data_IF_460481228605
#
_entry.id   IF_460481228605
#
_cell.length_a   1.000
_cell.length_b   1.000
_cell.length_c   1.000
_cell.angle_alpha   90.00
_cell.angle_beta   90.00
_cell.angle_gamma   90.00
#
_symmetry.space_group_name_H-M   'P 1'
#
loop_
_entity.id
_entity.type
_entity.pdbx_description
1 polymer ?
#
# COMPACT_ATOMS: atom_id res chain seq x y z
N UNK A 1 30.34 4.29 -0.05
CA UNK A 1 29.76 3.67 0.98
C UNK A 1 28.54 2.76 -0.10
N UNK A 2 28.43 1.75 -0.19
CA UNK A 2 27.54 0.73 -0.84
C UNK A 2 25.89 1.37 -0.74
N UNK A 3 25.15 1.26 -1.77
CA UNK A 3 23.96 1.15 -1.93
C UNK A 3 22.37 0.86 -0.78
N UNK A 4 21.88 1.12 -0.39
CA UNK A 4 21.18 0.35 0.43
C UNK A 4 20.68 -0.88 0.05
N UNK A 5 20.31 -0.95 -1.40
CA UNK A 5 20.03 -2.02 -2.22
C UNK A 5 21.06 -3.47 -2.09
N UNK A 6 22.40 -2.71 -2.22
CA UNK A 6 23.51 -3.52 -2.37
C UNK A 6 24.18 -4.46 -0.80
N UNK A 7 23.72 -3.48 0.08
CA UNK A 7 23.56 -3.83 1.47
C UNK A 7 23.02 -4.79 2.05
N UNK A 8 21.49 -4.40 1.44
CA UNK A 8 20.35 -6.04 1.81
C UNK A 8 20.58 -6.88 0.67
N UNK A 9 20.67 -6.68 0.08
CA UNK A 9 21.17 -8.28 -1.06
C UNK A 9 22.41 -9.12 -0.17
N UNK A 10 23.60 -8.45 0.59
CA UNK A 10 24.76 -9.10 0.64
C UNK A 10 23.85 -9.55 2.26
N UNK A 11 23.01 -8.95 3.10
CA UNK A 11 22.48 -9.40 4.28
C UNK A 11 21.40 -10.43 4.53
N UNK A 12 20.67 -10.68 3.16
CA UNK A 12 19.46 -11.29 3.03
C UNK A 12 19.83 -12.45 1.92
N UNK A 13 19.12 -13.37 1.84
CA UNK A 13 19.53 -14.69 1.14
C UNK A 13 18.05 -14.24 0.12
N UNK A 14 17.25 -13.71 0.71
CA UNK A 14 15.74 -13.72 -0.59
C UNK A 14 15.33 -12.40 -1.09
N UNK A 15 14.91 -12.29 -1.52
CA UNK A 15 13.98 -10.88 -2.38
C UNK A 15 13.24 -11.01 -3.30
N UNK A 16 11.64 -10.37 -3.02
CA UNK A 16 10.85 -9.76 -3.55
C UNK A 16 10.43 -8.73 -4.10
N UNK A 17 9.53 -8.64 -4.97
CA UNK A 17 9.00 -6.93 -5.39
C UNK A 17 7.93 -6.89 -4.33
N UNK A 18 7.78 -5.63 -3.95
CA UNK A 18 7.42 -4.60 -2.64
C UNK A 18 6.76 -3.13 -3.29
N UNK A 19 5.79 -2.76 -2.34
CA UNK A 19 5.02 -1.49 -2.49
C UNK A 19 4.50 -1.15 -1.43
N UNK A 20 5.85 -0.08 -0.82
CA UNK A 20 4.80 0.59 0.76
C UNK A 20 4.55 2.13 1.04
N UNK A 21 3.62 1.87 1.31
CA UNK A 21 2.59 2.93 1.09
C UNK A 21 2.65 3.71 2.44
N UNK A 22 3.20 4.49 2.56
CA UNK A 22 3.13 5.61 4.02
C UNK A 22 2.18 6.63 4.20
N UNK A 23 1.67 6.93 5.85
CA UNK A 23 0.45 7.75 6.11
C UNK A 23 0.96 8.81 6.89
N UNK A 24 0.79 10.10 6.08
CA UNK A 24 0.95 10.93 6.70
C UNK A 24 -0.28 11.85 7.24
N UNK A 25 -0.34 12.08 8.51
CA UNK A 25 -1.64 12.79 9.13
C UNK A 25 -1.55 12.68 10.48
N UNK A 26 -2.85 12.64 11.35
CA UNK A 26 -3.19 12.49 13.05
C UNK A 26 -2.95 11.16 13.07
N UNK A 27 -2.63 10.47 12.38
CA UNK A 27 -1.51 8.64 12.49
C UNK A 27 -1.01 8.57 11.56
N UNK A 28 0.23 8.15 12.15
CA UNK A 28 1.07 7.60 11.15
C UNK A 28 1.17 5.73 11.00
N UNK A 29 1.31 5.47 9.73
CA UNK A 29 0.74 4.24 9.49
C UNK A 29 2.06 3.47 8.50
N UNK A 30 1.89 2.30 8.04
CA UNK A 30 2.70 1.88 7.26
C UNK A 30 1.64 0.42 6.37
N UNK A 31 1.74 0.50 5.24
CA UNK A 31 0.93 -0.99 4.60
C UNK A 31 1.98 -1.47 3.61
N UNK A 32 2.69 -2.39 3.94
CA UNK A 32 3.49 -3.34 2.37
C UNK A 32 2.82 -4.28 1.87
N UNK A 33 2.83 -3.84 0.43
CA UNK A 33 2.80 -5.28 -0.29
C UNK A 33 3.42 -6.07 -0.61
N UNK A 34 3.35 -7.55 -0.63
CA UNK A 34 4.29 -8.07 -1.11
C UNK A 34 3.99 -9.25 -2.41
N UNK A 35 3.54 -8.99 -3.39
CA UNK A 35 2.66 -10.02 -3.85
C UNK A 35 2.94 -11.49 -4.60
N UNK A 36 4.25 -11.43 -4.62
CA UNK A 36 5.14 -12.65 -5.05
C UNK A 36 5.43 -13.66 -4.05
N UNK A 37 5.19 -13.10 -2.77
CA UNK A 37 4.77 -14.30 -1.72
C UNK A 37 3.38 -14.00 -0.71
N UNK A 38 2.56 -13.60 -1.80
CA UNK A 38 1.33 -13.40 -1.26
C UNK A 38 0.87 -12.80 -0.14
N UNK A 39 2.08 -11.91 0.77
CA UNK A 39 2.03 -10.93 1.84
C UNK A 39 1.68 -9.76 1.81
N UNK A 40 1.27 -9.06 3.01
CA UNK A 40 1.03 -7.52 3.17
C UNK A 40 1.34 -7.75 4.66
N UNK A 41 2.13 -6.75 5.23
CA UNK A 41 1.96 -5.83 6.35
C UNK A 41 1.25 -4.84 6.46
N UNK A 42 0.62 -5.01 7.26
CA UNK A 42 -0.31 -3.56 8.02
C UNK A 42 -0.16 -3.15 9.54
N UNK A 43 0.34 -1.95 9.59
CA UNK A 43 0.27 -1.45 10.82
C UNK A 43 -1.05 -0.06 10.54
N UNK A 44 -2.04 -0.53 10.88
CA UNK A 44 -3.28 -0.03 10.67
C UNK A 44 -3.73 -0.11 8.86
N UNK A 45 -4.75 -0.09 8.30
CA UNK A 45 -5.10 -0.04 7.23
C UNK A 45 -5.23 1.44 6.57
N UNK A 46 -4.51 2.14 5.68
CA UNK A 46 -4.96 3.08 5.08
C UNK A 46 -4.16 2.86 3.70
N UNK A 47 -4.74 4.35 2.84
CA UNK A 47 -4.20 3.88 1.68
C UNK A 47 -3.32 5.56 1.13
N UNK A 48 -2.01 5.51 1.26
CA UNK A 48 -0.52 6.35 0.96
C UNK A 48 0.28 6.05 -0.05
N UNK A 49 1.30 6.69 0.16
CA UNK A 49 2.00 7.03 -1.40
C UNK A 49 3.07 6.25 -1.08
N UNK A 50 2.93 5.29 -2.35
CA UNK A 50 4.07 4.02 -2.88
C UNK A 50 5.11 4.41 -3.33
N UNK A 51 6.65 4.04 -2.92
CA UNK A 51 7.92 3.63 -3.29
C UNK A 51 7.75 2.44 -3.70
N UNK A 52 7.91 2.15 -4.45
CA UNK A 52 7.96 0.60 -5.62
C UNK A 52 9.27 0.44 -4.83
N UNK A 53 9.75 -0.76 -4.40
CA UNK A 53 10.80 -1.04 -4.24
C UNK A 53 10.94 -3.06 -3.87
N UNK A 54 11.87 -3.48 -3.09
CA UNK A 54 12.18 -4.63 -2.39
C UNK A 54 12.31 -4.81 -1.12
N UNK A 55 11.15 -5.93 -1.17
CA UNK A 55 11.96 -6.69 0.42
C UNK A 55 13.06 -7.85 0.36
N UNK A 56 13.84 -7.90 1.47
CA UNK A 56 14.69 -8.90 1.71
C UNK A 56 14.53 -9.79 2.69
N UNK A 57 14.75 -10.44 2.64
CA UNK A 57 14.15 -11.79 3.84
C UNK A 57 15.06 -12.95 3.58
N UNK A 58 15.22 -13.77 4.39
CA UNK A 58 15.99 -15.07 4.93
C UNK A 58 15.30 -16.23 4.64
N UNK A 59 13.45 -16.11 5.12
CA UNK A 59 13.00 -17.40 4.33
C UNK A 59 11.03 -16.88 4.92
N UNK A 60 10.45 -17.77 4.24
CA UNK A 60 8.83 -17.48 4.19
C UNK A 60 8.68 -17.37 5.56
N UNK A 61 9.18 -18.01 6.40
CA UNK A 61 8.89 -18.72 7.84
C UNK A 61 9.01 -17.39 9.03
N UNK A 62 9.74 -16.19 8.21
CA UNK A 62 10.41 -15.37 9.39
C UNK A 62 9.16 -14.12 8.89
N UNK A 63 8.09 -14.61 8.39
CA UNK A 63 6.74 -13.84 8.31
C UNK A 63 5.26 -14.32 9.26
N UNK A 64 6.10 -15.07 10.65
CA UNK A 64 4.49 -15.72 11.14
C UNK A 64 3.91 -14.96 11.47
N UNK A 65 2.32 -15.25 10.59
CA UNK A 65 1.11 -14.69 11.70
C UNK A 65 0.66 -14.66 12.25
N UNK A 66 0.90 -16.24 13.15
CA UNK A 66 0.36 -16.97 14.01
C UNK A 66 1.03 -17.89 15.38
N UNK A 67 1.07 -17.74 16.19
CA UNK A 67 2.11 -18.15 17.37
C UNK A 67 1.21 -19.84 17.61
N UNK A 68 2.17 -20.51 18.30
CA UNK A 68 1.87 -21.69 18.28
C UNK A 68 0.36 -21.95 18.94
N UNK A 69 -0.21 -21.04 20.10
CA UNK A 69 -1.82 -20.85 20.15
C UNK A 69 -2.79 -20.45 19.28
N UNK A 70 -2.36 -19.94 17.76
CA UNK A 70 -3.04 -19.77 17.35
C UNK A 70 -3.30 -18.15 17.47
N UNK A 71 -2.44 -17.47 18.20
CA UNK A 71 -3.05 -15.83 18.32
C UNK A 71 -1.69 -15.09 17.40
N UNK A 72 -2.72 -14.05 17.05
CA UNK A 72 -2.00 -13.30 16.06
C UNK A 72 -0.20 -12.43 16.35
N UNK A 73 0.70 -12.77 15.83
CA UNK A 73 2.18 -12.11 15.92
C UNK A 73 1.98 -10.82 15.60
N UNK A 74 3.01 -9.90 16.37
CA UNK A 74 2.99 -8.19 16.62
C UNK A 74 4.41 -8.36 15.96
N UNK A 75 4.72 -7.89 14.96
CA UNK A 75 6.06 -7.34 14.36
C UNK A 75 6.57 -5.96 14.71
N UNK A 76 7.50 -5.47 15.25
CA UNK A 76 7.82 -4.42 15.24
C UNK A 76 8.58 -3.75 14.16
N UNK A 77 7.99 -2.81 13.41
CA UNK A 77 9.15 -1.82 12.68
C UNK A 77 9.46 -0.72 12.51
N UNK A 78 10.81 -0.60 11.53
CA UNK A 78 11.48 1.02 11.71
C UNK A 78 11.83 2.13 10.49
N UNK A 79 11.33 3.13 10.31
CA UNK A 79 11.53 3.48 8.90
C UNK A 79 12.41 4.59 9.19
N UNK A 80 13.62 4.32 8.45
CA UNK A 80 14.45 5.30 7.76
C UNK A 80 14.52 5.37 6.81
N UNK A 81 14.85 7.26 6.59
CA UNK A 81 15.14 8.23 5.19
C UNK A 81 16.86 8.14 5.05
N UNK A 82 17.64 7.59 4.11
CA UNK A 82 18.99 7.95 3.83
C UNK A 82 19.07 8.61 2.15
N UNK A 83 20.02 9.26 2.54
CA UNK A 83 20.72 9.75 1.19
C UNK A 83 22.31 8.89 1.22
N UNK A 84 22.65 8.71 -0.02
CA UNK A 84 23.27 7.65 -0.77
C UNK A 84 23.78 8.23 -2.10
N UNK A 85 25.15 8.81 -1.96
CA UNK A 85 25.63 9.66 -3.54
C UNK A 85 24.12 10.19 -3.78
N UNK A 86 23.62 11.13 -3.15
CA UNK A 86 22.77 12.26 -3.80
C UNK A 86 21.54 11.45 -3.80
N UNK A 87 21.08 10.52 -3.98
CA UNK A 87 19.88 9.69 -3.70
C UNK A 87 19.42 9.49 -2.71
N UNK A 88 18.07 9.76 -2.28
CA UNK A 88 17.11 9.52 -0.96
C UNK A 88 16.77 7.77 -1.44
N UNK A 89 16.69 6.91 -0.32
CA UNK A 89 16.17 5.81 -0.13
C UNK A 89 15.33 5.61 1.24
N UNK A 90 13.64 4.98 0.97
CA UNK A 90 13.30 4.70 2.32
C UNK A 90 13.90 3.25 2.20
N UNK A 91 14.10 2.79 3.48
CA UNK A 91 14.39 1.69 4.39
C UNK A 91 13.79 1.71 5.56
N UNK A 92 12.81 0.23 5.31
CA UNK A 92 12.32 -0.31 6.61
C UNK A 92 12.56 -1.67 7.48
N UNK A 93 12.74 -1.66 8.34
CA UNK A 93 13.39 -2.34 9.18
C UNK A 93 12.10 -3.64 9.92
N UNK A 94 12.02 -4.53 9.70
CA UNK A 94 10.48 -5.60 10.40
C UNK A 94 12.36 -6.19 11.29
N UNK A 95 11.08 -6.48 12.92
CA UNK A 95 12.04 -7.54 13.81
C UNK A 95 10.56 -7.92 14.60
N UNK A 96 11.29 -8.82 15.43
CA UNK A 96 10.16 -9.87 16.18
C UNK A 96 9.57 -9.34 17.22
N UNK A 97 8.63 -9.50 17.34
CA UNK A 97 7.93 -8.70 18.89
C UNK A 97 7.99 -7.82 18.88
N UNK A 98 6.83 -7.29 19.85
CA UNK A 98 6.06 -6.12 20.27
C UNK A 98 6.83 -4.96 20.34
N UNK A 99 7.88 -5.24 21.67
CA UNK A 99 8.35 -4.30 22.34
C UNK A 99 9.59 -3.78 21.94
N UNK A 100 10.39 -2.33 22.50
CA UNK A 100 11.05 -1.92 21.86
C UNK A 100 12.83 -2.41 22.42
N UNK A 101 12.80 -3.46 22.59
CA UNK A 101 14.06 -4.03 23.15
C UNK A 101 14.60 -4.96 21.76
N UNK A 102 13.70 -5.50 20.95
CA UNK A 102 13.61 -5.80 19.03
C UNK A 102 14.12 -4.85 18.43
N UNK A 103 13.80 -3.32 18.85
CA UNK A 103 14.16 -2.65 17.55
C UNK A 103 16.13 -2.47 17.40
N UNK A 104 16.90 -2.42 18.42
CA UNK A 104 18.03 -2.50 18.99
C UNK A 104 18.48 -3.87 18.23
N UNK A 105 17.95 -4.77 17.45
CA UNK A 105 18.21 -6.22 17.05
C UNK A 105 18.15 -5.91 15.52
N UNK A 106 19.45 -6.95 14.84
CA UNK A 106 18.95 -6.86 13.19
C UNK A 106 18.08 -7.51 13.00
N UNK A 107 17.36 -6.21 11.78
CA UNK A 107 15.93 -6.67 11.42
C UNK A 107 15.62 -8.31 10.60
N UNK A 108 14.63 -9.10 10.43
CA UNK A 108 14.77 -9.95 10.16
C UNK A 108 13.96 -9.96 8.21
N UNK A 109 13.76 -9.03 7.99
CA UNK A 109 13.61 -8.55 6.99
C UNK A 109 13.47 -7.13 6.49
N UNK A 110 13.90 -6.47 5.49
CA UNK A 110 13.92 -5.26 5.23
C UNK A 110 13.61 -4.99 3.91
N UNK A 111 12.53 -3.76 3.77
CA UNK A 111 12.08 -2.98 2.61
C UNK A 111 13.41 -2.09 2.18
N UNK A 112 13.34 -2.28 1.05
CA UNK A 112 14.15 -0.73 0.66
C UNK A 112 13.43 -0.31 -0.80
N UNK A 113 13.98 0.81 -0.68
CA UNK A 113 13.22 1.68 -2.65
C UNK A 113 13.91 2.76 -2.66
N UNK A 114 14.14 3.46 -3.58
CA UNK A 114 14.74 5.15 -3.77
C UNK A 114 13.41 5.62 -3.59
N UNK A 115 13.49 7.15 -2.99
CA UNK A 115 12.74 7.55 -2.14
C UNK A 115 13.25 9.19 -3.08
N UNK A 116 12.84 9.33 -4.15
CA UNK A 116 13.62 10.52 -5.40
C UNK A 116 12.72 11.85 -4.35
N UNK A 117 11.22 11.43 -4.28
CA UNK A 117 10.31 12.59 -4.21
C UNK A 117 9.88 12.49 -2.17
N UNK A 118 10.84 11.44 -1.75
CA UNK A 118 11.17 12.14 0.00
C UNK A 118 9.83 11.99 0.74
N UNK A 119 9.02 10.80 0.25
CA UNK A 119 7.78 10.21 0.26
C UNK A 119 8.10 10.49 2.32
N UNK A 120 9.10 9.34 2.54
CA UNK A 120 9.56 9.41 3.96
C UNK A 120 9.28 10.81 4.75
N UNK A 121 10.09 11.70 4.37
CA UNK A 121 10.31 12.44 4.93
C UNK A 121 9.33 13.67 5.00
N UNK A 122 8.47 13.48 3.41
CA UNK A 122 6.73 14.46 3.80
C UNK A 122 6.00 13.90 4.30
N UNK A 123 5.86 12.54 5.00
CA UNK A 123 4.96 11.89 5.49
C UNK A 123 5.05 11.99 7.41
N UNK A 124 6.94 12.55 7.94
CA UNK A 124 6.93 13.18 8.60
C UNK A 124 7.54 11.45 9.44
N UNK A 125 7.84 10.45 8.94
CA UNK A 125 8.14 8.82 9.28
C UNK A 125 9.59 8.31 9.32
N UNK A 126 10.68 9.81 8.79
CA UNK A 126 12.05 9.63 9.37
C UNK A 126 12.27 9.44 10.87
N UNK A 127 13.12 7.86 11.07
CA UNK A 127 13.44 7.65 12.58
C UNK A 127 12.14 6.97 12.95
N UNK A 128 10.92 6.45 12.44
CA UNK A 128 9.91 6.40 12.95
C UNK A 128 9.74 4.84 13.44
N UNK A 129 9.24 4.61 14.01
CA UNK A 129 8.88 2.76 14.72
C UNK A 129 7.47 2.91 15.05
N UNK A 130 7.29 1.26 14.82
CA UNK A 130 5.70 1.40 15.20
C UNK A 130 5.56 -0.05 15.22
N UNK A 131 4.34 -0.94 15.38
CA UNK A 131 4.22 -2.52 15.39
C UNK A 131 2.74 -2.26 14.17
N UNK A 132 3.00 -3.75 13.71
CA UNK A 132 1.81 -4.01 13.29
C UNK A 132 2.22 -5.84 12.82
N UNK A 133 0.98 -6.17 11.64
CA UNK A 133 0.96 -7.59 11.65
C UNK A 133 0.97 -7.73 10.06
N UNK A 134 1.94 -9.46 9.72
CA UNK A 134 1.66 -9.72 8.41
C UNK A 134 0.26 -10.55 8.32
N UNK A 135 -0.18 -10.33 7.36
CA UNK A 135 -1.25 -11.31 7.08
C UNK A 135 -1.29 -11.58 5.82
N UNK A 136 -2.20 -12.19 5.21
CA UNK A 136 -2.21 -12.91 3.33
C UNK A 136 -2.67 -11.74 2.92
N UNK A 137 -1.92 -11.29 1.32
CA UNK A 137 -2.40 -10.58 0.68
C UNK A 137 -3.38 -11.02 -0.71
N UNK A 138 -4.74 -10.96 0.54
CA UNK A 138 -6.13 -11.43 -0.49
C UNK A 138 -6.45 -10.43 -1.69
N UNK A 139 -5.84 -10.33 -2.97
CA UNK A 139 -5.99 -9.21 -3.66
C UNK A 139 -6.38 -10.23 -4.74
N UNK A 140 -7.47 -10.41 -5.24
CA UNK A 140 -8.70 -11.01 -6.38
C UNK A 140 -8.55 -9.70 -7.14
N UNK A 141 -8.12 -10.33 -8.35
CA UNK A 141 -8.04 -9.00 -9.61
C UNK A 141 -9.09 -9.01 -10.55
N UNK A 142 -9.21 -8.15 -11.48
CA UNK A 142 -10.59 -8.07 -12.84
C UNK A 142 -10.47 -6.92 -13.57
N UNK A 143 -10.34 -7.48 -15.08
CA UNK A 143 -9.96 -5.63 -15.54
C UNK A 143 -11.34 -5.19 -15.12
N UNK A 144 -11.33 -4.16 -15.42
CA UNK A 144 -12.82 -2.91 -14.89
C UNK A 144 -12.94 -1.60 -16.23
N UNK A 145 -13.56 -1.03 -15.96
CA UNK A 145 -13.95 0.40 -15.98
C UNK A 145 -14.34 0.88 -15.02
N UNK A 146 -13.48 2.63 -15.18
CA UNK A 146 -14.06 3.38 -13.95
C UNK A 146 -14.58 4.47 -14.75
N UNK A 147 -15.82 4.47 -14.33
CA UNK A 147 -16.49 6.25 -15.08
C UNK A 147 -17.43 6.90 -13.96
N UNK A 148 -17.22 8.41 -14.17
CA UNK A 148 -18.02 9.31 -13.73
C UNK A 148 -18.41 10.44 -15.31
N UNK A 149 -19.63 10.77 -14.49
CA UNK A 149 -20.10 11.35 -15.63
C UNK A 149 -20.40 13.31 -14.90
N UNK A 150 -20.47 13.91 -15.62
CA UNK A 150 -20.23 15.43 -15.44
C UNK A 150 -21.79 15.79 -14.49
N UNK A 151 -22.68 15.41 -14.85
CA UNK A 151 -24.04 15.57 -14.04
C UNK A 151 -24.11 14.76 -12.98
N UNK A 152 -23.24 13.94 -12.84
CA UNK A 152 -23.39 12.62 -11.47
C UNK A 152 -22.05 12.87 -10.32
N UNK A 153 -22.45 12.73 -9.15
CA UNK A 153 -21.73 12.56 -7.74
C UNK A 153 -21.27 11.27 -8.23
N UNK A 154 -21.37 10.37 -8.54
CA UNK A 154 -21.52 8.42 -8.73
C UNK A 154 -20.15 8.81 -9.87
N UNK A 155 -19.28 8.11 -9.15
CA UNK A 155 -18.66 7.02 -9.74
C UNK A 155 -18.71 5.56 -10.22
N UNK A 156 -18.75 5.08 -11.24
CA UNK A 156 -19.23 3.62 -11.61
C UNK A 156 -17.93 2.79 -11.97
N UNK A 157 -17.84 1.71 -11.29
CA UNK A 157 -16.93 0.87 -11.77
C UNK A 157 -17.79 -0.97 -12.33
N UNK A 158 -17.15 -1.19 -13.44
CA UNK A 158 -17.88 -1.81 -14.16
C UNK A 158 -16.59 -3.05 -14.16
N UNK A 159 -16.90 -4.17 -13.79
CA UNK A 159 -15.75 -5.45 -13.84
C UNK A 159 -16.86 -6.92 -14.78
N UNK A 160 -16.85 -6.77 -16.08
CA UNK A 160 -17.70 -7.55 -16.91
C UNK A 160 -17.06 -9.05 -16.71
N UNK A 161 -15.81 -9.36 -16.30
CA UNK A 161 -15.62 -10.74 -16.09
C UNK A 161 -15.92 -11.35 -15.26
N UNK A 162 -16.25 -10.71 -13.68
CA UNK A 162 -16.69 -10.82 -12.64
C UNK A 162 -18.25 -10.65 -12.34
N UNK A 163 -18.79 -9.75 -13.75
CA UNK A 163 -20.28 -9.77 -13.22
C UNK A 163 -20.80 -9.09 -12.23
N UNK A 164 -19.60 -7.98 -11.94
CA UNK A 164 -20.12 -6.45 -10.87
C UNK A 164 -19.67 -5.19 -11.57
N UNK A 165 -21.12 -4.59 -10.55
CA UNK A 165 -21.06 -3.07 -11.11
C UNK A 165 -21.30 -2.11 -9.78
N UNK A 166 -20.60 -1.45 -9.29
CA UNK A 166 -20.59 -1.02 -8.16
C UNK A 166 -20.47 0.70 -8.20
N UNK A 167 -21.13 1.45 -7.34
CA UNK A 167 -21.47 2.67 -7.67
C UNK A 167 -21.18 3.55 -5.83
N UNK A 168 -20.38 4.74 -6.15
CA UNK A 168 -19.89 5.19 -4.71
C UNK A 168 -19.60 6.79 -5.23
N UNK A 169 -20.36 8.21 -3.72
CA UNK A 169 -20.26 8.73 -4.62
C UNK A 169 -18.53 9.29 -4.26
N UNK A 170 -18.23 9.96 -5.31
CA UNK A 170 -16.88 10.86 -5.79
C UNK A 170 -17.04 12.06 -4.52
N UNK A 171 -15.21 11.70 -3.97
CA UNK A 171 -14.93 12.91 -2.98
C UNK A 171 -13.68 13.27 -3.62
N UNK A 172 -13.15 14.53 -2.80
CA UNK A 172 -12.03 15.38 -3.38
C UNK A 172 -11.61 15.31 -4.49
N UNK A 173 -10.46 15.35 -4.84
CA UNK A 173 -10.35 15.26 -6.68
C UNK A 173 -11.13 15.10 -7.72
N UNK A 174 -12.32 13.51 -7.28
CA UNK A 174 -13.04 13.69 -8.26
C UNK A 174 -14.16 14.05 -8.13
N UNK A 175 -14.34 14.79 -7.66
CA UNK A 175 -15.86 15.08 -6.87
C UNK A 175 -16.35 16.38 -8.45
N UNK A 176 -14.88 17.24 -8.73
CA UNK A 176 -15.53 17.78 -9.86
C UNK A 176 -14.89 17.57 -11.27
N UNK A 177 -14.39 16.12 -11.64
CA UNK A 177 -14.08 15.19 -12.74
C UNK A 177 -15.08 14.62 -13.49
N UNK A 178 -14.99 14.48 -14.74
CA UNK A 178 -15.47 13.88 -15.66
C UNK A 178 -14.37 13.25 -16.01
N UNK A 179 -14.68 11.23 -16.00
CA UNK A 179 -13.48 10.42 -16.92
C UNK A 179 -14.31 9.48 -16.61
N UNK A 180 -13.11 8.32 -17.47
CA UNK A 180 -13.10 6.81 -18.18
C UNK A 180 -11.82 6.10 -18.27
N UNK A 181 -11.60 5.59 -17.04
CA UNK A 181 -10.33 5.08 -16.87
C UNK A 181 -10.53 3.58 -17.05
N UNK A 182 -10.03 2.74 -17.78
CA UNK A 182 -9.44 1.24 -17.89
C UNK A 182 -8.63 1.38 -16.95
N UNK A 183 -8.81 -0.41 -16.17
CA UNK A 183 -7.67 -0.55 -15.33
C UNK A 183 -7.85 -1.76 -14.87
N UNK A 184 -6.75 -2.13 -13.36
CA UNK A 184 -7.50 -3.38 -12.72
C UNK A 184 -7.76 -2.85 -11.88
N UNK A 185 -9.48 -3.61 -11.39
CA UNK A 185 -9.76 -3.73 -10.16
C UNK A 185 -8.55 -4.84 -9.17
N UNK A 186 -8.66 -4.45 -7.86
CA UNK A 186 -7.86 -5.16 -6.98
C UNK A 186 -9.35 -5.28 -5.86
N UNK A 187 -9.85 -6.37 -5.31
CA UNK A 187 -10.23 -6.42 -4.73
C UNK A 187 -10.43 -7.44 -3.22
N UNK A 188 -10.76 -7.25 -1.85
CA UNK A 188 -10.50 -8.32 -1.02
C UNK A 188 -11.70 -9.43 -1.24
N UNK A 189 -12.58 -9.28 -1.18
CA UNK A 189 -13.69 -9.72 -1.55
C UNK A 189 -14.56 -9.26 -2.52
N UNK A 190 -14.86 -10.00 -3.55
CA UNK A 190 -15.89 -9.63 -4.84
C UNK A 190 -17.44 -9.45 -4.19
N UNK A 191 -17.86 -10.28 -3.17
CA UNK A 191 -19.36 -9.50 -2.33
C UNK A 191 -19.42 -7.72 -1.96
N UNK A 192 -17.65 -7.42 -1.87
CA UNK A 192 -17.77 -6.10 -1.20
C UNK A 192 -17.81 -4.71 -2.68
N UNK A 193 -17.74 -5.44 -3.75
CA UNK A 193 -17.70 -4.17 -4.51
C UNK A 193 -19.14 -3.97 -5.09
N UNK A 194 -19.56 -2.83 -5.03
CA UNK A 194 -20.08 -1.79 -5.25
C UNK A 194 -21.06 -1.98 -3.33
N UNK A 195 -21.08 -2.20 -2.06
CA UNK A 195 -20.89 -1.90 -1.02
C UNK A 195 -20.35 -0.93 -0.36
N UNK A 196 -19.97 0.05 -0.82
CA UNK A 196 -19.03 1.34 -0.61
C UNK A 196 -20.05 2.31 -0.25
N UNK A 197 -19.17 3.88 0.04
CA UNK A 197 -19.81 5.02 -0.08
C UNK A 197 -19.00 6.28 -0.79
N UNK A 198 -17.97 5.89 -0.74
CA UNK A 198 -17.02 6.86 -1.64
C UNK A 198 -16.08 6.11 -2.32
N UNK A 199 -15.53 7.06 -3.12
CA UNK A 199 -14.74 6.76 -4.29
C UNK A 199 -13.96 7.96 -4.29
N UNK A 200 -12.74 8.11 -3.78
CA UNK A 200 -10.91 8.91 -4.06
C UNK A 200 -9.89 8.50 -5.04
N UNK A 201 -9.57 9.89 -5.19
CA UNK A 201 -8.45 9.45 -6.10
C UNK A 201 -7.21 9.72 -5.18
N UNK A 202 -6.69 8.62 -4.66
CA UNK A 202 -4.80 8.83 -4.51
C UNK A 202 -3.93 8.56 -5.44
N UNK A 203 -3.31 9.03 -5.47
CA UNK A 203 -1.62 9.14 -6.37
C UNK A 203 -1.85 8.45 -7.41
N UNK A 204 -1.35 7.24 -7.79
CA UNK A 204 -1.73 6.16 -9.01
C UNK A 204 -3.14 5.55 -9.31
N UNK A 205 -4.20 5.64 -8.18
CA UNK A 205 -5.35 4.58 -8.13
C UNK A 205 -6.18 5.62 -7.15
N UNK A 206 -7.60 4.91 -8.24
CA UNK A 206 -8.61 5.18 -7.19
C UNK A 206 -9.20 4.33 -6.50
N UNK A 207 -9.74 4.77 -5.47
CA UNK A 207 -9.88 3.81 -4.39
C UNK A 207 -11.18 3.96 -3.72
N UNK A 208 -12.42 2.70 -3.56
CA UNK A 208 -13.75 2.40 -3.27
C UNK A 208 -13.75 1.88 -1.69
N UNK A 209 -14.49 2.99 -0.84
CA UNK A 209 -14.60 2.69 0.96
C UNK A 209 -15.60 2.97 1.24
N UNK A 210 -15.97 1.66 2.55
CA UNK A 210 -17.02 1.29 2.64
C UNK A 210 -17.94 2.40 3.57
N UNK A 211 -17.60 2.91 4.56
CA UNK A 211 -18.19 4.01 5.56
C UNK A 211 -17.13 5.33 5.53
N UNK A 212 -16.24 5.63 4.96
CA UNK A 212 -15.60 7.08 5.15
C UNK A 212 -14.78 7.26 3.95
N UNK A 213 -14.48 8.20 3.18
CA UNK A 213 -13.35 8.48 2.10
C UNK A 213 -11.88 8.62 2.67
N UNK A 214 -11.54 8.69 4.03
CA UNK A 214 -11.23 8.77 4.57
C UNK A 214 -10.65 7.39 5.48
N UNK A 215 -11.30 6.39 5.44
CA UNK A 215 -11.36 5.15 5.82
C UNK A 215 -10.22 4.74 5.98
N UNK A 216 -9.80 3.61 6.88
CA UNK A 216 -8.78 2.58 6.87
C UNK A 216 -8.99 1.88 5.79
N UNK A 217 -10.51 0.91 6.27
CA UNK A 217 -10.41 0.05 5.42
C UNK A 217 -11.40 0.41 4.22
N UNK A 218 -10.51 -0.02 2.86
CA UNK A 218 -11.05 -0.09 2.10
C UNK A 218 -11.81 -1.65 0.77
N UNK A 219 -13.06 -1.47 0.43
CA UNK A 219 -13.33 -2.73 -0.44
C UNK A 219 -12.67 -3.01 -1.69
N UNK A 220 -12.13 -1.96 -2.49
CA UNK A 220 -11.64 -2.23 -3.67
C UNK A 220 -10.36 -1.23 -4.30
N UNK A 221 -9.75 -1.32 -4.68
CA UNK A 221 -8.78 -0.14 -5.43
C UNK A 221 -9.00 -0.54 -7.15
N UNK A 222 -8.87 0.51 -8.39
CA UNK A 222 -8.59 0.38 -9.62
C UNK A 222 -7.26 1.07 -9.95
N UNK A 223 -5.83 0.52 -10.09
CA UNK A 223 -5.17 0.90 -11.23
C UNK A 223 -5.00 0.92 -12.42
N UNK A 224 -4.82 2.28 -13.10
CA UNK A 224 -5.08 1.71 -14.57
C UNK A 224 -3.97 1.40 -15.21
N UNK A 225 -4.29 1.28 -16.88
CA UNK A 225 -3.55 0.46 -17.52
C UNK A 225 -2.53 1.65 -18.37
N UNK A 226 -2.77 2.54 -17.83
CA UNK A 226 -2.13 4.07 -18.21
C UNK A 226 -2.32 5.28 -17.60
N UNK A 227 -1.21 6.30 -17.04
CA UNK A 227 -1.21 6.80 -15.99
C UNK A 227 -1.87 7.91 -16.20
N UNK A 228 -2.62 8.39 -14.78
CA UNK A 228 -3.70 9.07 -14.55
C UNK A 228 -3.61 10.82 -14.51
N UNK A 229 -1.77 11.18 -14.93
CA UNK A 229 -1.79 12.53 -15.12
C UNK A 229 -1.91 12.66 -17.00
N UNK A 230 -2.58 11.97 -17.99
CA UNK A 230 -3.49 11.98 -18.83
C UNK A 230 -4.57 12.48 -18.80
N UNK A 231 -5.37 11.85 -17.84
CA UNK A 231 -6.66 11.94 -17.40
C UNK A 231 -7.55 13.12 -16.21
N UNK A 232 -6.39 13.80 -15.84
CA UNK A 232 -6.57 14.80 -15.12
C UNK A 232 -6.12 16.22 -15.72
N UNK A 233 -5.01 16.03 -16.69
CA UNK A 233 -5.02 17.32 -17.55
C UNK A 233 -5.93 17.70 -18.31
N UNK A 234 -6.70 18.27 -18.62
CA UNK A 234 -7.57 18.89 -19.51
C UNK A 234 -8.75 18.20 -18.69
N UNK A 235 -10.15 19.03 -18.96
CA UNK A 235 -10.63 20.64 -19.35
C UNK A 235 -10.92 21.34 -18.19
#
# INVERSE_FOLDING_TARGET
MPDPFSQAATAFSEQVSAAALFFSGNNKALRLEAPDIALEFTDKAYIGTDPEGVLYFNGINDFAMTDGSGKAIIHSYTITSKKVNGTAYAIIGFHQGSDSKHLDSEPYAKFVSKDPNGVVLAAGMNNYSATGKWAPLVIASAAAVVEKHSTNSKVTITAPAIRKTGHWDSKGVLDHKTFTVKGNLFFKDIKTIGNGLFANYNNDRIVFYASDWNSTDFTAFVRPFTSFDFLLKSC
#
